data_IF_400996533782
#
_entry.id   IF_400996533782
#
_cell.length_a   1.000
_cell.length_b   1.000
_cell.length_c   1.000
_cell.angle_alpha   90.00
_cell.angle_beta   90.00
_cell.angle_gamma   90.00
#
_symmetry.space_group_name_H-M   'P 1'
#
loop_
_entity.id
_entity.type
_entity.pdbx_description
1 polymer ?
#
# COMPACT_ATOMS: atom_id res chain seq x y z
N UNK A 1 75.75 0.91 -12.76
CA UNK A 1 74.35 1.41 -13.18
C UNK A 1 73.57 1.56 -11.98
N UNK A 2 73.25 2.64 -11.34
CA UNK A 2 72.37 2.93 -10.40
C UNK A 2 70.89 3.54 -11.35
N UNK A 3 70.02 3.11 -10.87
CA UNK A 3 68.67 3.24 -10.94
C UNK A 3 68.09 4.40 -9.44
N UNK A 4 67.92 5.29 -10.44
CA UNK A 4 67.23 6.84 -9.06
C UNK A 4 65.52 6.08 -9.54
N UNK A 5 65.02 6.37 -8.22
CA UNK A 5 63.93 6.18 -7.48
C UNK A 5 63.30 7.34 -8.02
N UNK A 6 62.62 7.54 -9.00
CA UNK A 6 61.80 9.76 -8.76
C UNK A 6 60.49 9.25 -7.65
N UNK A 7 60.59 9.60 -6.29
CA UNK A 7 59.13 10.08 -5.68
C UNK A 7 58.21 11.37 -5.93
N UNK A 8 57.03 10.92 -6.95
CA UNK A 8 56.61 12.01 -7.02
C UNK A 8 55.49 12.52 -5.72
N UNK A 9 55.96 13.55 -5.10
CA UNK A 9 54.78 13.98 -4.18
C UNK A 9 53.44 14.14 -4.54
N UNK A 10 52.19 13.76 -4.15
CA UNK A 10 51.04 14.68 -4.29
C UNK A 10 50.69 15.91 -3.15
N UNK A 11 50.98 17.18 -3.86
CA UNK A 11 50.62 18.33 -2.91
C UNK A 11 48.99 17.84 -2.47
N UNK A 12 48.89 17.80 -1.20
CA UNK A 12 47.69 18.02 -0.77
C UNK A 12 47.34 19.50 -0.72
N UNK A 13 46.04 20.38 -1.59
CA UNK A 13 44.78 21.46 -1.58
C UNK A 13 44.54 21.48 -0.44
N UNK A 14 44.41 22.53 0.78
CA UNK A 14 43.49 22.53 1.90
C UNK A 14 42.30 23.63 1.01
N UNK A 15 41.81 23.14 0.39
CA UNK A 15 40.32 23.96 0.41
C UNK A 15 38.80 23.41 1.35
N UNK A 16 38.94 24.38 2.34
CA UNK A 16 37.63 23.77 2.96
C UNK A 16 36.08 23.82 1.98
N UNK A 17 35.31 22.40 1.93
CA UNK A 17 34.45 22.64 1.19
C UNK A 17 33.31 22.87 2.64
N UNK A 18 33.40 24.09 3.61
CA UNK A 18 32.11 24.29 4.51
C UNK A 18 30.88 24.95 3.42
N UNK A 19 29.77 24.50 2.79
CA UNK A 19 29.12 24.22 2.36
C UNK A 19 27.68 23.34 2.53
N UNK A 20 27.43 23.14 3.44
CA UNK A 20 25.97 22.22 4.04
C UNK A 20 24.87 23.11 3.51
N UNK A 21 24.87 23.31 2.37
CA UNK A 21 23.36 24.22 1.97
C UNK A 21 22.19 22.80 2.40
N UNK A 22 21.94 23.55 3.52
CA UNK A 22 20.53 23.10 4.03
C UNK A 22 19.35 22.90 2.68
N UNK A 23 19.25 21.87 2.34
CA UNK A 23 17.63 21.42 1.40
C UNK A 23 16.52 22.23 2.31
N UNK A 24 15.82 23.22 2.17
CA UNK A 24 15.04 23.28 2.55
C UNK A 24 14.11 22.39 1.77
N UNK A 25 13.52 21.64 2.24
CA UNK A 25 12.77 20.29 2.07
C UNK A 25 11.18 21.69 2.43
N UNK A 26 10.43 22.18 2.04
CA UNK A 26 9.45 22.98 2.08
C UNK A 26 8.43 21.85 3.14
N UNK A 27 8.37 22.15 4.10
CA UNK A 27 7.71 21.09 4.84
C UNK A 27 5.75 21.65 4.36
N UNK A 28 5.43 20.80 3.31
CA UNK A 28 3.96 20.94 3.13
C UNK A 28 3.21 20.06 4.04
N UNK A 29 2.79 21.15 5.13
CA UNK A 29 1.87 20.30 6.07
C UNK A 29 1.37 19.55 5.44
N UNK A 30 1.52 18.40 6.22
CA UNK A 30 1.12 16.69 5.60
C UNK A 30 -0.44 16.68 6.27
N UNK A 31 -1.44 16.91 5.03
CA UNK A 31 -2.31 17.00 5.54
C UNK A 31 -3.26 15.43 5.43
N UNK A 32 -2.10 14.27 5.59
CA UNK A 32 -2.77 12.96 5.81
C UNK A 32 -3.30 12.29 7.14
N UNK A 33 -3.71 11.02 6.89
CA UNK A 33 -4.06 10.68 7.84
C UNK A 33 -2.88 9.97 9.21
N UNK A 34 -2.52 10.28 10.19
CA UNK A 34 -1.88 9.66 11.54
C UNK A 34 -1.83 8.18 11.69
N UNK A 35 -1.04 7.38 11.75
CA UNK A 35 -0.75 6.09 12.40
C UNK A 35 -0.07 5.77 13.07
N UNK A 36 0.44 4.48 13.68
CA UNK A 36 1.41 4.41 14.66
C UNK A 36 2.54 3.14 14.24
N UNK A 37 3.22 3.07 13.79
CA UNK A 37 4.33 2.03 13.79
C UNK A 37 5.38 2.33 15.02
N UNK A 38 5.31 0.83 15.78
CA UNK A 38 6.62 1.05 17.45
C UNK A 38 6.50 2.03 17.84
N UNK A 39 5.56 2.67 18.12
CA UNK A 39 5.57 3.83 19.36
C UNK A 39 5.82 4.88 18.38
N UNK A 40 5.93 4.99 17.27
CA UNK A 40 6.32 6.64 16.51
C UNK A 40 5.39 6.36 15.52
N UNK A 41 4.60 8.05 14.73
CA UNK A 41 3.84 8.31 15.00
C UNK A 41 4.37 8.58 12.90
N UNK A 42 3.63 8.09 12.01
CA UNK A 42 3.71 8.42 10.48
C UNK A 42 2.26 9.04 10.48
N UNK A 43 2.62 9.56 9.03
CA UNK A 43 1.75 10.09 8.17
C UNK A 43 1.39 9.39 7.09
N UNK A 44 0.36 9.72 6.20
CA UNK A 44 -0.04 8.88 5.06
C UNK A 44 0.14 10.58 4.26
N UNK A 45 0.30 10.18 2.89
CA UNK A 45 0.21 11.10 1.71
C UNK A 45 -1.22 12.12 1.52
N UNK A 46 -2.39 11.35 1.85
CA UNK A 46 -3.50 12.03 1.84
C UNK A 46 -4.69 11.41 3.25
N UNK A 47 -5.81 12.04 2.69
CA UNK A 47 -6.97 11.30 3.21
C UNK A 47 -7.77 10.22 3.27
N UNK A 48 -8.03 8.95 3.53
CA UNK A 48 -8.28 8.13 2.85
C UNK A 48 -9.78 8.52 2.32
N UNK A 49 -10.54 7.58 1.60
CA UNK A 49 -11.87 7.65 1.01
C UNK A 49 -12.80 7.55 2.08
N UNK A 50 -13.98 8.55 1.98
CA UNK A 50 -15.02 8.26 2.90
C UNK A 50 -16.22 7.53 2.49
N UNK A 51 -17.02 6.66 3.28
CA UNK A 51 -18.09 6.53 2.95
C UNK A 51 -19.48 6.70 2.58
N UNK A 52 -20.21 6.63 1.96
CA UNK A 52 -21.28 7.08 0.96
C UNK A 52 -20.82 7.75 -0.37
N UNK A 53 -19.50 8.08 -0.86
CA UNK A 53 -18.72 8.59 -1.55
C UNK A 53 -18.74 7.35 -2.77
N UNK A 54 -18.54 8.23 -4.27
CA UNK A 54 -18.21 6.86 -5.31
C UNK A 54 -16.71 6.95 -5.37
N UNK A 55 -16.30 5.43 -5.09
CA UNK A 55 -14.91 4.89 -5.17
C UNK A 55 -14.09 5.23 -6.45
N UNK A 56 -13.30 6.49 -5.85
CA UNK A 56 -11.97 6.50 -6.92
C UNK A 56 -11.88 5.50 -8.09
N UNK A 57 -11.52 5.61 -9.15
CA UNK A 57 -11.06 4.20 -10.48
C UNK A 57 -9.77 4.62 -10.38
N UNK A 58 -8.68 3.08 -10.49
CA UNK A 58 -7.41 2.98 -10.00
C UNK A 58 -6.62 2.18 -11.86
N UNK A 59 -5.51 2.28 -11.81
CA UNK A 59 -4.79 1.04 -12.06
C UNK A 59 -3.89 0.21 -11.46
N UNK A 60 -4.24 -0.90 -10.82
CA UNK A 60 -3.38 -1.93 -10.31
C UNK A 60 -2.47 -3.16 -10.96
N UNK A 61 -1.65 -3.36 -10.89
CA UNK A 61 -0.96 -4.41 -11.89
C UNK A 61 -1.01 -5.55 -11.50
N UNK A 62 -1.24 -6.59 -12.27
CA UNK A 62 -1.49 -8.47 -11.85
C UNK A 62 -0.35 -8.70 -12.03
N UNK A 63 -0.34 -10.45 -11.91
CA UNK A 63 1.09 -10.63 -12.13
C UNK A 63 1.23 -11.38 -13.06
N UNK A 64 0.60 -10.98 -14.42
CA UNK A 64 1.02 -10.91 -15.83
C UNK A 64 1.32 -9.60 -16.81
N UNK A 65 1.57 -8.95 -15.65
CA UNK A 65 1.65 -7.46 -15.81
C UNK A 65 0.69 -6.20 -16.44
N UNK A 66 -0.74 -7.41 -16.86
CA UNK A 66 -1.80 -6.41 -17.01
C UNK A 66 -2.56 -5.17 -16.09
N UNK A 67 -2.82 -4.22 -16.35
CA UNK A 67 -3.31 -3.68 -15.49
C UNK A 67 -4.99 -3.47 -15.52
N UNK A 68 -5.44 -3.98 -13.93
CA UNK A 68 -6.68 -3.89 -13.57
C UNK A 68 -7.49 -2.72 -13.06
N UNK A 69 -8.32 -2.11 -13.10
CA UNK A 69 -9.44 -1.46 -12.85
C UNK A 69 -10.25 -1.56 -11.94
N UNK A 70 -11.05 -0.64 -11.06
CA UNK A 70 -11.88 -1.17 -10.00
C UNK A 70 -13.04 -1.04 -10.70
N UNK A 71 -13.20 -0.20 -12.35
CA UNK A 71 -14.17 -0.61 -13.06
C UNK A 71 -14.71 -1.53 -13.85
N UNK A 72 -13.54 -2.62 -13.78
CA UNK A 72 -13.49 -3.82 -14.23
C UNK A 72 -14.47 -4.84 -13.40
N UNK A 73 -14.39 -4.59 -12.55
CA UNK A 73 -15.33 -5.28 -11.24
C UNK A 73 -16.98 -4.54 -10.96
N UNK A 74 -17.40 -3.80 -11.91
CA UNK A 74 -18.76 -3.41 -11.52
C UNK A 74 -19.82 -3.97 -11.68
N UNK A 75 -20.84 -4.09 -11.14
CA UNK A 75 -21.67 -4.94 -10.76
C UNK A 75 -21.40 -5.93 -9.81
N UNK A 76 -20.12 -5.88 -8.68
CA UNK A 76 -19.74 -6.82 -7.77
C UNK A 76 -19.35 -5.74 -6.72
N UNK A 77 -19.36 -6.41 -5.49
CA UNK A 77 -19.32 -6.09 -4.35
C UNK A 77 -17.51 -6.37 -4.41
N UNK A 78 -16.73 -4.79 -3.86
CA UNK A 78 -15.23 -5.12 -3.53
C UNK A 78 -14.63 -5.16 -2.70
N UNK A 79 -13.97 -5.71 -1.38
CA UNK A 79 -12.75 -5.55 -0.66
C UNK A 79 -12.01 -5.59 -0.93
N UNK A 80 -11.14 -3.99 -0.61
CA UNK A 80 -9.51 -3.41 -0.51
C UNK A 80 -9.06 -4.00 0.39
N UNK A 81 -8.05 -5.19 0.88
CA UNK A 81 -7.24 -5.29 1.89
C UNK A 81 -6.37 -4.84 1.06
N UNK A 82 -5.79 -3.44 1.58
CA UNK A 82 -4.54 -2.94 1.85
C UNK A 82 -3.41 -2.50 2.77
N UNK A 83 -2.54 -3.45 2.83
CA UNK A 83 -1.38 -3.56 3.14
C UNK A 83 -0.11 -3.10 2.40
N UNK A 84 1.45 -2.78 3.83
CA UNK A 84 2.32 -2.80 3.53
C UNK A 84 3.26 -3.34 2.53
N UNK A 85 3.29 -4.69 2.72
CA UNK A 85 3.67 -5.85 2.26
C UNK A 85 3.49 -7.71 2.89
N UNK A 86 3.19 -8.54 2.06
CA UNK A 86 3.41 -9.51 2.18
C UNK A 86 4.52 -10.56 2.90
N UNK A 87 5.67 -9.72 3.02
CA UNK A 87 6.60 -10.49 3.42
C UNK A 87 6.51 -9.75 5.43
N UNK A 88 5.39 -9.11 5.65
CA UNK A 88 5.48 -9.08 6.73
C UNK A 88 4.25 -9.59 7.58
N UNK A 89 4.54 -10.62 9.19
CA UNK A 89 3.40 -11.44 9.59
C UNK A 89 2.39 -11.35 9.64
N UNK A 90 1.89 -9.63 10.00
CA UNK A 90 0.29 -9.25 10.08
C UNK A 90 -0.39 -9.12 8.79
N UNK A 91 0.40 -8.97 7.64
CA UNK A 91 0.27 -8.99 6.04
C UNK A 91 -0.15 -10.19 5.52
N UNK A 92 0.64 -10.96 5.70
CA UNK A 92 0.27 -12.41 5.55
C UNK A 92 -1.06 -13.49 5.98
N UNK A 93 -1.19 -13.41 7.41
CA UNK A 93 -2.25 -13.75 8.13
C UNK A 93 -3.55 -12.24 7.24
N UNK A 94 -4.01 -11.32 7.07
CA UNK A 94 -5.09 -10.50 6.69
C UNK A 94 -5.31 -11.28 5.32
N UNK A 95 -4.13 -11.60 4.76
CA UNK A 95 -5.00 -11.81 2.79
C UNK A 95 -5.00 -13.74 3.04
N UNK A 96 -4.24 -14.22 4.46
CA UNK A 96 -5.09 -15.53 4.44
C UNK A 96 -6.69 -15.82 4.98
N UNK A 97 -6.88 -14.63 5.77
CA UNK A 97 -8.12 -14.38 6.48
C UNK A 97 -8.92 -14.31 5.66
N UNK A 98 -9.15 -12.97 4.40
CA UNK A 98 -9.44 -13.15 3.54
C UNK A 98 -10.06 -13.94 2.80
N UNK A 99 -9.12 -14.69 2.26
CA UNK A 99 -9.17 -16.03 1.58
C UNK A 99 -9.94 -16.93 1.75
N UNK A 100 -9.92 -16.94 3.26
CA UNK A 100 -11.03 -18.16 3.66
C UNK A 100 -12.03 -18.03 3.95
N UNK A 101 -12.46 -16.43 4.68
CA UNK A 101 -13.22 -15.94 5.49
C UNK A 101 -14.36 -15.36 3.59
N UNK A 102 -13.62 -14.77 3.11
CA UNK A 102 -14.84 -14.33 2.21
C UNK A 102 -15.13 -15.35 0.77
N UNK A 103 -15.21 -16.53 1.12
CA UNK A 103 -15.34 -17.88 0.31
C UNK A 103 -16.71 -17.75 0.25
N UNK A 104 -17.72 -17.49 1.21
CA UNK A 104 -19.12 -17.39 1.93
C UNK A 104 -19.85 -16.12 1.00
N UNK A 105 -18.83 -15.44 0.33
CA UNK A 105 -20.18 -13.91 0.27
C UNK A 105 -19.96 -14.05 -1.53
N UNK A 106 -21.76 -14.19 -1.49
CA UNK A 106 -21.84 -13.61 -3.15
C UNK A 106 -21.60 -12.90 -3.64
N UNK A 107 -21.00 -12.27 -4.62
CA UNK A 107 -21.07 -12.00 -6.11
C UNK A 107 -19.86 -10.85 -5.56
N UNK A 108 -18.59 -10.96 -4.46
CA UNK A 108 -17.74 -10.68 -3.92
C UNK A 108 -16.50 -11.07 -4.17
N UNK A 109 -15.87 -9.79 -4.74
CA UNK A 109 -14.15 -9.91 -4.84
C UNK A 109 -13.38 -9.28 -4.11
N UNK A 110 -12.22 -10.23 -3.39
CA UNK A 110 -11.25 -9.31 -2.64
C UNK A 110 -10.30 -8.90 -3.35
N UNK A 111 -9.69 -8.00 -3.10
CA UNK A 111 -8.55 -7.42 -4.13
C UNK A 111 -7.33 -6.87 -2.85
N UNK A 112 -5.55 -7.58 -2.73
CA UNK A 112 -5.14 -7.36 -2.06
C UNK A 112 -3.94 -6.73 -2.38
N UNK A 113 -3.69 -5.23 -1.90
CA UNK A 113 -3.51 -4.52 -2.53
C UNK A 113 -1.93 -3.74 -1.82
N UNK A 114 -0.91 -3.81 -2.08
CA UNK A 114 0.48 -3.20 -1.63
C UNK A 114 1.41 -3.18 -2.55
N UNK A 115 2.21 -2.14 -2.19
CA UNK A 115 3.61 -1.62 -3.41
C UNK A 115 4.40 -3.40 -3.56
N UNK A 116 4.34 -3.96 -3.26
CA UNK A 116 5.57 -5.51 -3.48
C UNK A 116 4.59 -5.83 -4.90
N UNK A 117 5.96 -6.30 -5.76
CA UNK A 117 5.87 -5.80 -7.06
C UNK A 117 4.81 -7.44 -7.36
N UNK A 118 4.39 -7.29 -8.48
CA UNK A 118 3.40 -8.38 -9.01
C UNK A 118 4.06 -9.66 -9.05
N UNK A 119 5.62 -9.87 -9.20
CA UNK A 119 6.26 -11.39 -9.57
C UNK A 119 6.15 -11.97 -8.03
N UNK A 120 6.43 -10.97 -6.44
CA UNK A 120 6.18 -11.40 -5.62
C UNK A 120 5.10 -11.92 -4.55
N UNK A 121 4.13 -10.91 -5.34
CA UNK A 121 2.44 -11.21 -4.98
C UNK A 121 1.97 -12.68 -5.46
N UNK A 122 2.36 -12.64 -6.70
CA UNK A 122 2.20 -14.55 -7.64
C UNK A 122 2.93 -15.53 -6.24
N UNK A 123 3.53 -15.83 -6.65
CA UNK A 123 5.04 -16.14 -5.70
C UNK A 123 4.48 -16.58 -4.10
N UNK A 124 3.74 -15.28 -3.55
CA UNK A 124 3.51 -15.67 -2.10
C UNK A 124 2.26 -16.11 -2.16
N UNK A 125 0.72 -15.94 -3.16
CA UNK A 125 -0.21 -16.49 -3.29
C UNK A 125 0.08 -18.17 -3.74
N UNK A 126 0.58 -17.99 -4.87
CA UNK A 126 0.55 -19.50 -5.20
C UNK A 126 1.39 -20.72 -4.17
N UNK A 127 2.28 -20.36 -3.42
CA UNK A 127 3.07 -20.83 -2.18
C UNK A 127 2.11 -21.10 -0.89
N UNK A 128 1.46 -20.48 -0.66
CA UNK A 128 0.05 -20.46 0.19
C UNK A 128 -1.16 -21.46 -0.32
N UNK A 129 -1.09 -21.37 -1.68
CA UNK A 129 -2.30 -21.91 -2.15
C UNK A 129 -3.90 -20.84 -2.06
N UNK A 130 -3.66 -19.39 -2.28
CA UNK A 130 -4.65 -18.83 -2.09
C UNK A 130 -5.34 -18.70 -3.36
N UNK A 131 -6.25 -18.68 -3.52
CA UNK A 131 -7.15 -18.74 -5.33
C UNK A 131 -8.37 -17.94 -4.89
N UNK A 132 -9.02 -17.83 -3.45
CA UNK A 132 -9.87 -16.35 -3.45
C UNK A 132 -9.53 -15.12 -3.29
N UNK A 133 -8.61 -14.72 -3.30
CA UNK A 133 -8.14 -13.36 -3.26
C UNK A 133 -7.43 -12.79 -4.29
N UNK A 134 -7.45 -11.41 -4.91
CA UNK A 134 -6.77 -11.33 -6.11
C UNK A 134 -5.37 -10.16 -5.44
N UNK A 135 -4.35 -10.89 -5.59
CA UNK A 135 -3.07 -9.68 -5.62
C UNK A 135 -2.86 -8.86 -6.82
N UNK A 136 -2.82 -7.80 -6.10
CA UNK A 136 -2.31 -6.61 -6.87
C UNK A 136 -1.82 -5.40 -6.74
N UNK A 137 -0.50 -5.01 -7.38
CA UNK A 137 0.79 -4.37 -7.26
C UNK A 137 0.27 -2.94 -7.58
N UNK A 138 0.74 -2.16 -6.25
CA UNK A 138 0.65 -0.69 -6.52
C UNK A 138 1.94 0.16 -7.05
N UNK A 139 2.51 -1.03 -7.01
CA UNK A 139 3.96 -0.46 -7.38
C UNK A 139 4.22 0.82 -8.17
N UNK A 140 3.70 0.87 -9.44
CA UNK A 140 3.60 1.79 -10.13
C UNK A 140 2.68 2.75 -10.35
N UNK A 141 1.07 2.34 -9.63
CA UNK A 141 -0.06 3.24 -9.47
C UNK A 141 0.03 4.59 -8.90
N UNK A 142 0.09 5.59 -9.83
CA UNK A 142 0.08 7.46 -8.95
C UNK A 142 -1.62 7.29 -8.35
N UNK A 143 -2.12 6.76 -9.44
CA UNK A 143 -3.83 7.54 -9.43
C UNK A 143 -4.10 6.33 -8.16
N UNK A 144 -3.87 5.10 -7.53
CA UNK A 144 -4.50 4.54 -6.33
C UNK A 144 -3.75 5.46 -5.14
N UNK A 145 -2.69 5.46 -5.12
CA UNK A 145 -1.51 6.45 -3.66
C UNK A 145 -2.05 7.99 -4.12
N UNK A 146 -2.52 8.62 -4.73
CA UNK A 146 -3.11 9.72 -4.56
C UNK A 146 -4.74 9.74 -4.43
N UNK A 147 -4.96 9.07 -5.18
CA UNK A 147 -6.64 8.91 -4.71
C UNK A 147 -7.32 8.55 -3.42
N UNK A 148 -6.75 7.50 -3.03
CA UNK A 148 -6.82 6.39 -1.47
C UNK A 148 -6.18 7.35 -0.70
N UNK A 149 -5.06 8.09 -0.98
CA UNK A 149 -4.13 8.87 0.03
C UNK A 149 -3.87 7.82 1.11
N UNK A 150 -3.46 6.73 1.09
CA UNK A 150 -3.13 5.25 1.77
C UNK A 150 -1.44 5.44 1.92
N UNK A 151 -1.03 5.89 0.65
CA UNK A 151 0.77 5.96 0.72
C UNK A 151 1.50 6.56 2.17
N UNK A 152 2.29 5.51 2.61
CA UNK A 152 2.95 6.27 3.90
C UNK A 152 3.90 7.41 3.17
N UNK A 153 4.11 8.44 4.35
CA UNK A 153 4.82 10.01 3.61
C UNK A 153 5.97 10.21 4.67
N UNK A 154 6.14 9.18 5.38
CA UNK A 154 7.30 9.83 6.64
C UNK A 154 7.72 8.63 6.92
N UNK A 155 8.92 8.86 7.74
CA UNK A 155 9.27 7.27 8.76
C UNK A 155 10.45 6.04 7.69
N UNK A 156 10.12 4.88 8.49
CA UNK A 156 11.50 3.97 7.68
C UNK A 156 9.97 3.29 7.11
N UNK A 157 9.13 3.42 6.89
CA UNK A 157 8.12 2.60 6.09
C UNK A 157 7.63 3.54 4.81
N UNK A 158 8.37 4.57 4.75
CA UNK A 158 8.04 6.20 3.61
C UNK A 158 8.11 5.55 2.39
N UNK A 159 6.62 5.24 1.19
CA UNK A 159 6.65 4.96 0.51
C UNK A 159 5.92 3.54 0.14
N UNK A 160 5.95 2.94 1.43
CA UNK A 160 5.10 1.31 1.50
C UNK A 160 3.03 2.37 1.33
N UNK A 161 1.86 1.48 1.61
CA UNK A 161 0.73 1.58 2.16
C UNK A 161 0.56 1.69 3.11
N UNK A 162 -0.17 2.58 4.06
CA UNK A 162 -0.94 2.26 5.34
C UNK A 162 -1.73 0.95 5.34
N UNK A 163 -2.08 0.26 6.69
CA UNK A 163 -3.30 -0.99 6.98
C UNK A 163 -4.48 -0.09 6.49
N UNK A 164 -5.10 -0.81 5.50
CA UNK A 164 -6.94 -0.23 5.70
C UNK A 164 -7.69 -1.51 5.05
N UNK A 165 -9.25 -1.32 4.84
CA UNK A 165 -10.32 -1.88 4.47
C UNK A 165 -10.96 -1.07 4.05
N UNK A 166 -11.49 -1.14 2.99
CA UNK A 166 -12.16 -0.57 2.60
C UNK A 166 -13.27 -1.64 1.79
N UNK A 167 -15.03 -1.09 1.42
CA UNK A 167 -15.93 -2.15 1.12
C UNK A 167 -16.26 -1.17 0.16
N UNK A 168 -16.48 -1.27 -1.46
CA UNK A 168 -17.27 -0.66 -2.31
C UNK A 168 -18.72 -1.58 -2.85
N UNK A 169 -19.97 -1.32 -3.24
CA UNK A 169 -20.79 -1.76 -3.45
C UNK A 169 -20.70 -1.88 -5.07
N UNK A 170 -21.56 -2.73 -5.48
CA UNK A 170 -21.94 -3.19 -7.11
C UNK A 170 -22.19 -1.93 -7.59
N UNK A 171 -22.74 -0.63 -6.91
CA UNK A 171 -22.93 0.71 -7.99
C UNK A 171 -21.28 1.37 -7.52
N UNK A 172 -20.53 1.03 -6.65
CA UNK A 172 -19.33 1.31 -6.50
C UNK A 172 -19.00 2.48 -5.76
N UNK A 173 -20.32 2.57 -4.45
CA UNK A 173 -20.01 3.48 -3.50
C UNK A 173 -19.37 3.04 -2.27
N UNK A 174 -18.53 3.33 -1.73
CA UNK A 174 -18.12 3.14 -0.34
C UNK A 174 -18.81 2.78 0.83
N UNK A 175 -18.58 1.89 1.28
CA UNK A 175 -19.94 1.56 2.00
C UNK A 175 -19.04 1.22 3.48
N UNK A 176 -18.20 0.94 3.43
CA UNK A 176 -16.96 0.72 4.90
C UNK A 176 -15.49 1.21 4.42
N UNK A 177 -14.95 1.86 5.90
CA UNK A 177 -13.56 2.38 5.59
C UNK A 177 -13.28 2.08 7.15
N UNK A 178 -11.75 1.30 7.50
CA UNK A 178 -11.18 1.35 8.17
C UNK A 178 -9.73 1.44 8.28
N UNK A 179 -9.08 2.70 8.64
CA UNK A 179 -7.50 2.64 8.90
C UNK A 179 -7.22 1.85 9.86
N UNK A 180 -6.24 1.11 9.77
CA UNK A 180 -5.95 0.94 11.16
C UNK A 180 -4.58 1.43 11.59
N UNK A 181 -5.09 2.34 13.08
CA UNK A 181 -4.20 3.37 13.71
C UNK A 181 -2.60 2.35 13.68
N UNK A 182 -2.86 1.78 14.77
CA UNK A 182 -1.44 0.83 14.75
C UNK A 182 -0.98 -0.45 13.34
N UNK A 183 -0.37 -0.20 12.97
CA UNK A 183 0.16 -0.64 11.49
C UNK A 183 0.45 -2.08 11.75
N UNK A 184 0.87 -2.56 13.15
CA UNK A 184 1.05 -4.23 13.07
C UNK A 184 -0.04 -5.00 13.77
N UNK A 185 -1.07 -4.08 13.98
CA UNK A 185 -2.60 -4.92 14.23
C UNK A 185 -3.30 -5.55 13.02
N UNK A 186 -4.04 -6.21 13.21
CA UNK A 186 -4.91 -6.73 11.95
C UNK A 186 -6.16 -5.92 11.87
N UNK A 187 -6.78 -5.59 10.57
CA UNK A 187 -8.21 -4.88 10.77
C UNK A 187 -9.33 -6.07 10.84
N UNK A 188 -10.61 -5.26 11.37
CA UNK A 188 -11.52 -6.23 11.77
C UNK A 188 -12.25 -6.78 10.98
N UNK A 189 -12.02 -7.84 10.49
CA UNK A 189 -12.75 -8.73 9.51
C UNK A 189 -14.03 -8.79 9.30
N UNK A 190 -14.19 -9.00 10.38
CA UNK A 190 -16.33 -9.71 10.78
C UNK A 190 -16.79 -7.80 10.09
N UNK A 191 -16.16 -6.99 10.66
CA UNK A 191 -16.95 -5.77 10.27
C UNK A 191 -16.97 -5.50 8.31
N UNK A 192 -15.95 -6.09 8.09
CA UNK A 192 -15.64 -6.02 6.44
C UNK A 192 -16.52 -6.56 5.68
N UNK A 193 -16.71 -7.84 6.32
CA UNK A 193 -17.34 -9.14 5.77
C UNK A 193 -18.88 -8.89 6.14
N UNK A 194 -19.46 -8.28 6.93
CA UNK A 194 -21.08 -7.92 7.42
C UNK A 194 -21.09 -6.79 6.23
N UNK A 195 -20.40 -5.70 6.41
CA UNK A 195 -20.59 -4.60 5.22
C UNK A 195 -21.07 -5.51 4.00
N UNK A 196 -19.74 -6.05 3.66
CA UNK A 196 -19.62 -6.54 1.82
C UNK A 196 -21.09 -7.27 2.01
N UNK A 197 -21.64 -8.24 2.90
CA UNK A 197 -22.99 -8.97 2.95
C UNK A 197 -23.86 -8.23 2.55
N UNK A 198 -24.20 -7.12 3.39
CA UNK A 198 -25.12 -6.13 3.37
C UNK A 198 -25.59 -4.99 2.58
N UNK A 199 -24.31 -5.13 1.98
CA UNK A 199 -23.94 -3.93 0.51
C UNK A 199 -24.84 -4.17 -0.13
N UNK A 200 -26.40 -3.71 -0.25
CA UNK A 200 -27.55 -4.46 -1.01
C UNK A 200 -27.64 -2.79 -1.83
N UNK A 201 -27.97 -3.13 -3.16
CA UNK A 201 -28.35 -1.97 -3.89
C UNK A 201 -29.87 -1.44 -3.09
N UNK A 202 -30.15 -0.42 -2.19
CA UNK A 202 -31.10 0.20 -2.30
C UNK A 202 -31.44 1.22 -3.68
#
# INVERSE_FOLDING_TARGET
>A
LALGATTTAFAQSPDGITGASAVQTGQTKNKGESIIYKGNTLHTTGKMVKTGRKAPDFHLTQSDLQDVKLSDFKGKKVILNVFPSLDTPTCAVSVREFNEKASGLENTVVLCISMDLPFAQSRFCTTEGLTRVIPLSAFRSQDFTQNYGLQIADGPMKGLLARAVIVVDEKGIVRHTQLIKEISQEPDYEAALERAATATTE
#
